data_IF_146068013931
#
_entry.id   IF_146068013931
#
_cell.length_a   1.000
_cell.length_b   1.000
_cell.length_c   1.000
_cell.angle_alpha   90.00
_cell.angle_beta   90.00
_cell.angle_gamma   90.00
#
_symmetry.space_group_name_H-M   'P 1'
#
loop_
_entity.id
_entity.type
_entity.pdbx_description
1 polymer ?
#
# COMPACT_ATOMS: atom_id res chain seq x y z
N UNK A 1 1.54 21.83 13.85
CA UNK A 1 3.38 22.33 13.82
C UNK A 1 3.82 20.85 14.04
N UNK A 2 4.24 20.24 12.79
CA UNK A 2 4.85 18.77 13.10
C UNK A 2 6.39 19.71 14.24
N UNK A 3 6.31 18.73 15.09
CA UNK A 3 7.27 18.71 16.03
C UNK A 3 8.56 17.75 15.55
N UNK A 4 9.73 18.25 15.56
CA UNK A 4 11.17 17.27 14.76
C UNK A 4 11.32 16.61 15.88
N UNK A 5 11.34 16.29 17.24
CA UNK A 5 11.24 15.50 17.97
C UNK A 5 10.54 13.99 17.55
N UNK A 6 8.89 14.13 17.58
CA UNK A 6 8.39 13.44 17.50
C UNK A 6 8.32 12.62 15.83
N UNK A 7 8.89 13.18 14.77
CA UNK A 7 9.44 12.62 13.28
C UNK A 7 10.52 11.67 13.51
N UNK A 8 11.55 12.04 14.43
CA UNK A 8 12.40 11.70 14.70
C UNK A 8 12.10 10.14 15.44
N UNK A 9 11.15 10.44 16.42
CA UNK A 9 11.06 9.15 17.33
C UNK A 9 10.23 7.78 16.83
N UNK A 10 9.75 8.99 15.24
CA UNK A 10 9.02 7.92 14.30
C UNK A 10 10.02 7.19 13.40
N UNK A 11 11.21 7.91 12.94
CA UNK A 11 12.03 7.25 12.35
C UNK A 11 12.84 6.21 13.12
N UNK A 12 13.38 6.15 14.58
CA UNK A 12 13.77 5.65 15.26
C UNK A 12 13.20 4.64 15.69
N UNK A 13 11.54 4.54 15.73
CA UNK A 13 10.85 3.40 16.07
C UNK A 13 11.15 2.21 15.13
N UNK A 14 10.89 2.94 13.44
CA UNK A 14 10.90 1.96 12.31
C UNK A 14 12.15 1.56 12.44
N UNK A 15 13.18 2.11 12.57
CA UNK A 15 14.76 1.73 12.25
C UNK A 15 14.67 0.52 13.32
N UNK A 16 14.40 0.76 14.67
CA UNK A 16 14.77 -0.74 15.33
C UNK A 16 13.85 -1.79 14.79
N UNK A 17 12.47 -1.88 14.31
CA UNK A 17 11.68 -2.09 13.74
C UNK A 17 12.37 -3.04 12.44
N UNK A 18 13.14 -2.47 11.66
CA UNK A 18 13.47 -2.98 10.31
C UNK A 18 15.00 -3.64 10.62
N UNK A 19 15.46 -2.92 11.57
CA UNK A 19 17.34 -3.65 11.64
C UNK A 19 17.30 -5.03 10.94
N UNK A 20 16.46 -5.90 11.86
CA UNK A 20 16.24 -7.40 11.90
C UNK A 20 15.15 -8.15 11.09
N UNK A 21 14.23 -7.02 10.11
CA UNK A 21 13.21 -7.65 9.27
C UNK A 21 13.69 -7.92 7.93
N UNK A 22 13.67 -9.45 7.58
CA UNK A 22 14.37 -10.08 6.51
C UNK A 22 13.51 -9.65 4.81
N UNK A 23 12.36 -8.99 5.11
CA UNK A 23 11.85 -8.16 3.93
C UNK A 23 12.16 -6.87 3.76
N UNK A 24 13.22 -6.16 4.34
CA UNK A 24 14.05 -5.30 4.06
C UNK A 24 15.61 -5.72 3.29
N UNK A 25 15.29 -4.95 2.11
CA UNK A 25 16.85 -5.62 1.37
C UNK A 25 17.86 -5.07 1.89
N UNK A 26 19.09 -6.00 1.62
CA UNK A 26 20.23 -5.93 2.40
C UNK A 26 21.12 -4.65 1.79
N UNK A 27 20.47 -3.98 0.60
CA UNK A 27 21.29 -2.91 0.38
C UNK A 27 20.74 -1.52 0.35
N UNK A 28 19.21 -1.65 1.23
CA UNK A 28 19.11 -0.23 2.35
C UNK A 28 19.47 0.35 3.25
N UNK A 29 20.07 1.49 3.33
CA UNK A 29 20.92 2.10 4.34
C UNK A 29 19.12 2.63 4.90
N UNK A 30 18.65 2.12 6.38
CA UNK A 30 17.52 2.40 6.68
C UNK A 30 17.72 3.54 7.40
N UNK A 31 19.03 4.19 7.77
CA UNK A 31 19.34 5.32 8.31
C UNK A 31 18.78 6.84 7.51
N UNK A 32 19.06 6.15 5.93
CA UNK A 32 18.91 7.25 5.07
C UNK A 32 17.49 7.32 4.09
N UNK A 33 16.69 6.36 5.04
CA UNK A 33 15.04 6.20 4.28
C UNK A 33 14.49 7.54 5.17
N UNK A 34 13.97 8.38 4.57
CA UNK A 34 13.07 9.28 5.14
C UNK A 34 11.05 8.55 5.15
N UNK A 35 10.21 9.34 5.60
CA UNK A 35 8.61 8.58 5.88
C UNK A 35 8.23 8.90 4.36
N UNK A 36 8.78 9.28 3.18
CA UNK A 36 7.90 9.66 1.72
C UNK A 36 6.62 10.29 2.39
N UNK A 37 6.11 11.04 2.65
CA UNK A 37 4.94 11.76 2.92
C UNK A 37 4.24 11.97 1.74
N UNK A 38 3.39 11.71 1.27
CA UNK A 38 2.75 12.03 0.18
C UNK A 38 1.43 12.02 0.27
N UNK A 39 0.53 12.41 0.94
CA UNK A 39 -0.88 12.48 1.33
C UNK A 39 -1.57 12.46 -0.35
N UNK A 40 -2.61 11.50 -0.23
CA UNK A 40 -3.77 11.48 -1.78
C UNK A 40 -5.10 12.46 -1.34
N UNK A 41 -4.88 12.99 -2.10
CA UNK A 41 -5.99 14.29 -2.32
C UNK A 41 -7.36 13.40 -1.81
N UNK A 42 -8.25 14.45 -1.05
CA UNK A 42 -9.67 13.40 -0.41
C UNK A 42 -10.38 12.81 -2.15
N UNK A 43 -10.39 13.78 -2.37
CA UNK A 43 -11.31 13.56 -4.09
C UNK A 43 -10.96 12.23 -5.03
N UNK A 44 -9.70 11.93 -4.55
CA UNK A 44 -9.27 10.30 -5.24
C UNK A 44 -8.84 9.66 -4.74
N UNK A 45 -8.94 10.14 -3.21
CA UNK A 45 -9.35 8.57 -2.27
C UNK A 45 -10.81 8.13 -2.61
N UNK A 46 -11.76 8.90 -2.53
CA UNK A 46 -13.25 9.17 -2.73
C UNK A 46 -13.30 8.19 -4.15
N UNK A 47 -12.36 8.48 -5.59
CA UNK A 47 -12.91 7.74 -5.91
C UNK A 47 -12.28 6.26 -6.57
N UNK A 48 -11.53 6.20 -6.17
CA UNK A 48 -10.67 4.81 -5.56
C UNK A 48 -10.91 4.00 -4.38
N UNK A 49 -11.67 4.36 -3.61
CA UNK A 49 -12.43 3.40 -2.60
C UNK A 49 -13.98 3.58 -3.27
N UNK A 50 -14.54 3.74 -4.26
CA UNK A 50 -16.31 3.68 -4.70
C UNK A 50 -15.60 2.60 -5.79
N UNK A 51 -14.05 2.43 -6.88
CA UNK A 51 -13.66 2.08 -7.89
C UNK A 51 -13.56 0.32 -6.90
N UNK A 52 -12.83 0.58 -5.89
CA UNK A 52 -12.80 -1.07 -4.64
C UNK A 52 -14.12 -1.49 -4.90
N UNK A 53 -14.77 -0.93 -3.76
CA UNK A 53 -16.38 -1.01 -3.48
C UNK A 53 -17.08 -2.16 -4.56
N UNK A 54 -17.20 -1.29 -6.04
CA UNK A 54 -17.91 -1.80 -7.50
C UNK A 54 -17.03 -2.75 -7.71
N UNK A 55 -15.41 -2.90 -7.62
CA UNK A 55 -15.06 -4.45 -7.78
C UNK A 55 -15.07 -5.57 -6.89
N UNK A 56 -15.48 -5.39 -5.84
CA UNK A 56 -15.72 -6.32 -4.64
C UNK A 56 -17.22 -6.75 -4.84
N UNK A 57 -18.09 -5.70 -4.98
CA UNK A 57 -19.54 -5.88 -5.25
C UNK A 57 -19.77 -7.06 -6.52
N UNK A 58 -18.87 -7.16 -7.57
CA UNK A 58 -18.85 -8.03 -9.12
C UNK A 58 -18.12 -9.21 -8.44
N UNK A 59 -17.18 -9.14 -7.62
CA UNK A 59 -17.08 -10.19 -6.49
C UNK A 59 -17.58 -11.42 -6.06
N UNK A 60 -18.80 -10.73 -5.56
CA UNK A 60 -20.23 -10.92 -4.58
C UNK A 60 -19.44 -10.92 -3.41
N UNK A 61 -18.89 -10.50 -3.05
CA UNK A 61 -18.34 -9.46 -1.64
C UNK A 61 -19.30 -8.96 -0.75
N UNK A 62 -19.92 -9.47 0.28
CA UNK A 62 -20.24 -9.12 1.31
C UNK A 62 -19.39 -7.73 2.19
N UNK A 63 -20.09 -6.47 1.91
CA UNK A 63 -18.88 -5.83 2.44
C UNK A 63 -18.93 -5.52 4.02
N UNK A 64 -20.03 -6.21 5.03
CA UNK A 64 -19.94 -6.18 6.54
C UNK A 64 -19.15 -7.57 6.57
N UNK A 65 -19.25 -8.54 6.05
CA UNK A 65 -18.12 -9.32 6.09
C UNK A 65 -16.68 -9.01 6.15
N UNK A 66 -16.48 -7.95 6.22
CA UNK A 66 -14.76 -7.35 5.58
C UNK A 66 -14.21 -6.60 6.99
N UNK A 67 -12.73 -6.58 7.34
CA UNK A 67 -12.22 -5.73 7.38
C UNK A 67 -11.46 -5.02 6.55
N UNK A 68 -11.29 -3.85 6.85
CA UNK A 68 -10.54 -2.92 5.86
C UNK A 68 -9.40 -2.64 6.97
N UNK A 69 -8.38 -2.35 6.05
CA UNK A 69 -6.96 -2.15 6.72
C UNK A 69 -6.10 -1.25 5.41
N UNK A 70 -5.86 -0.09 6.38
CA UNK A 70 -4.95 0.79 5.86
C UNK A 70 -3.67 1.05 6.24
N UNK A 71 -2.67 0.34 5.57
CA UNK A 71 -1.11 0.00 6.81
C UNK A 71 -0.39 1.40 6.49
N UNK A 72 -0.23 2.75 6.00
CA UNK A 72 0.53 3.88 6.12
C UNK A 72 -1.27 5.30 5.76
N UNK A 73 -1.73 5.17 7.00
CA UNK A 73 -2.85 6.05 6.92
C UNK A 73 -2.61 7.69 6.75
N UNK A 74 -1.41 8.04 6.92
CA UNK A 74 -1.31 9.46 7.10
C UNK A 74 -2.38 10.22 7.68
N UNK A 75 -2.54 11.13 6.68
CA UNK A 75 -4.19 12.30 7.04
C UNK A 75 -4.62 11.87 7.48
N UNK A 76 -4.77 10.43 6.77
CA UNK A 76 -6.72 9.53 6.80
C UNK A 76 -7.27 9.88 5.23
N UNK A 77 -7.15 10.08 4.41
CA UNK A 77 -7.80 10.30 3.31
C UNK A 77 -8.87 9.23 2.93
N UNK A 78 -7.85 7.95 2.56
CA UNK A 78 -8.72 6.83 2.53
C UNK A 78 -9.71 6.30 3.98
N UNK A 79 -8.71 6.01 5.19
CA UNK A 79 -9.19 5.50 6.30
C UNK A 79 -10.56 6.27 7.19
N UNK A 80 -10.74 7.50 6.83
CA UNK A 80 -11.75 8.46 6.66
C UNK A 80 -13.05 7.88 6.30
N UNK A 81 -12.82 7.18 4.99
CA UNK A 81 -14.16 6.67 3.76
C UNK A 81 -14.39 5.31 4.68
N UNK A 82 -13.23 4.32 5.67
CA UNK A 82 -13.62 3.34 5.72
C UNK A 82 -14.60 3.14 7.13
N UNK A 83 -15.09 1.91 7.38
CA UNK A 83 -16.25 1.51 7.64
C UNK A 83 -15.97 1.41 9.39
N UNK A 84 -16.33 2.26 10.66
CA UNK A 84 -15.48 3.00 11.81
C UNK A 84 -15.57 1.73 12.65
N UNK A 85 -16.06 0.68 12.64
CA UNK A 85 -16.12 -0.52 13.50
C UNK A 85 -15.41 -1.72 13.09
N UNK A 86 -15.55 -1.77 11.79
CA UNK A 86 -14.17 -2.52 10.95
C UNK A 86 -13.23 -2.01 10.27
N UNK A 87 -12.15 -1.55 10.79
CA UNK A 87 -11.12 -0.83 9.81
C UNK A 87 -9.90 -0.77 11.07
N UNK A 88 -8.93 -0.58 10.35
CA UNK A 88 -7.80 -0.93 11.07
C UNK A 88 -7.07 0.41 10.37
N UNK A 89 -6.44 1.22 11.22
CA UNK A 89 -5.31 2.51 10.69
C UNK A 89 -4.43 2.65 11.01
N UNK A 90 -3.28 1.98 10.37
CA UNK A 90 -2.02 1.96 10.71
C UNK A 90 -0.96 3.39 10.46
N UNK A 91 -0.02 4.07 11.28
CA UNK A 91 1.17 4.92 9.92
C UNK A 91 2.33 4.89 11.31
N UNK A 92 3.56 4.90 11.14
CA UNK A 92 4.57 4.95 11.71
C UNK A 92 4.35 6.75 12.25
N UNK A 93 3.92 7.61 11.55
CA UNK A 93 4.16 8.82 12.29
C UNK A 93 2.15 9.30 12.48
N UNK A 94 1.28 8.81 12.78
CA UNK A 94 -0.22 9.09 12.52
C UNK A 94 -0.29 10.14 12.74
N UNK A 95 -1.11 11.20 11.61
CA UNK A 95 -1.77 12.68 11.91
C UNK A 95 -2.54 12.84 13.07
N UNK A 96 -3.47 11.83 12.97
CA UNK A 96 -5.00 11.19 13.56
C UNK A 96 -4.82 10.42 15.30
N UNK A 97 -5.93 10.47 16.21
CA UNK A 97 -5.68 9.39 17.53
C UNK A 97 -6.40 8.44 16.67
N UNK A 98 -6.88 8.91 15.85
CA UNK A 98 -7.94 7.24 15.26
C UNK A 98 -7.13 6.39 14.88
N UNK A 99 -5.93 6.78 14.25
CA UNK A 99 -4.88 6.07 13.30
C UNK A 99 -3.73 5.58 14.64
N UNK A 100 -3.57 4.23 14.63
CA UNK A 100 -2.53 3.17 15.35
C UNK A 100 -1.13 3.33 14.97
N UNK A 101 -0.32 4.61 15.95
CA UNK A 101 1.19 4.12 15.51
C UNK A 101 2.03 2.98 16.01
N UNK A 102 2.08 2.59 14.46
CA UNK A 102 3.05 1.25 13.98
C UNK A 102 3.47 1.33 12.51
N UNK A 103 4.88 0.63 12.91
CA UNK A 103 5.41 0.02 11.35
C UNK A 103 4.52 -0.96 11.07
N UNK A 104 4.01 -0.88 9.84
CA UNK A 104 3.20 -2.10 8.90
C UNK A 104 4.37 -3.03 9.00
N UNK A 105 5.47 -3.23 8.54
CA UNK A 105 6.04 -4.18 7.76
C UNK A 105 6.62 -5.14 8.83
N UNK A 106 6.46 -4.94 10.13
CA UNK A 106 6.94 -5.48 11.51
C UNK A 106 5.46 -5.91 12.31
N UNK A 107 3.84 -5.45 11.52
CA UNK A 107 2.87 -5.83 12.24
C UNK A 107 2.05 -6.50 11.80
N UNK A 108 1.65 -7.33 12.52
CA UNK A 108 0.81 -8.68 12.12
C UNK A 108 -0.73 -8.44 12.52
N UNK A 109 -1.63 -9.79 11.86
CA UNK A 109 -3.06 -8.92 11.85
C UNK A 109 -3.55 -9.74 12.83
N UNK A 110 -4.55 -8.75 14.38
CA UNK A 110 -4.88 -9.71 15.30
C UNK A 110 -6.48 -10.85 14.85
N UNK A 111 -5.77 -11.79 15.83
CA UNK A 111 -6.36 -13.15 15.61
C UNK A 111 -8.04 -12.93 15.18
N UNK A 112 -8.43 -12.03 16.19
CA UNK A 112 -10.14 -11.49 15.91
C UNK A 112 -10.56 -11.80 14.72
N UNK A 113 -9.64 -11.13 13.66
CA UNK A 113 -9.97 -10.94 12.48
C UNK A 113 -9.42 -12.06 10.98
N UNK A 114 -8.63 -12.88 11.70
CA UNK A 114 -8.58 -14.20 11.05
C UNK A 114 -9.84 -14.79 10.23
N UNK A 115 -10.66 -14.83 10.62
CA UNK A 115 -12.60 -15.60 9.94
C UNK A 115 -13.16 -14.28 8.87
N UNK A 116 -12.38 -13.21 9.21
CA UNK A 116 -13.08 -12.16 7.96
C UNK A 116 -12.28 -11.97 6.84
N UNK A 117 -13.03 -11.72 5.70
CA UNK A 117 -12.21 -10.53 4.52
C UNK A 117 -11.49 -9.43 4.71
N UNK A 118 -9.85 -9.57 4.16
CA UNK A 118 -9.36 -8.95 4.46
C UNK A 118 -9.37 -7.73 3.05
N UNK A 119 -9.33 -6.70 3.41
CA UNK A 119 -9.49 -5.57 2.20
C UNK A 119 -8.25 -4.92 2.77
N UNK A 120 -7.31 -4.45 1.90
CA UNK A 120 -6.61 -3.57 1.91
C UNK A 120 -6.60 -2.56 1.19
N UNK A 121 -6.52 -1.04 1.43
CA UNK A 121 -6.22 -0.26 0.76
C UNK A 121 -5.72 0.94 1.46
N UNK A 122 -5.36 1.58 0.15
CA UNK A 122 -4.45 3.53 0.60
C UNK A 122 -3.39 3.73 -0.16
N UNK A 123 -2.34 4.16 0.21
CA UNK A 123 -1.31 4.80 -0.77
C UNK A 123 -0.15 4.48 0.38
N UNK A 124 1.02 3.71 -0.27
CA UNK A 124 1.89 2.97 0.85
C UNK A 124 3.27 3.91 0.45
N UNK A 125 4.02 3.87 0.85
CA UNK A 125 5.31 4.90 1.28
C UNK A 125 6.07 3.83 -0.40
N UNK A 126 6.58 5.01 -1.53
CA UNK A 126 7.00 3.90 -2.63
C UNK A 126 8.68 3.75 -2.05
N UNK A 127 9.30 4.12 -1.87
CA UNK A 127 10.58 4.57 -1.45
C UNK A 127 11.65 4.19 -2.87
N UNK A 128 12.55 4.16 -3.00
CA UNK A 128 14.06 4.02 -4.12
C UNK A 128 13.02 3.28 -4.99
N UNK A 129 13.01 3.82 -6.30
CA UNK A 129 13.05 2.41 -7.13
C UNK A 129 11.71 1.68 -6.74
N UNK A 130 10.88 2.16 -6.26
CA UNK A 130 9.38 1.51 -5.73
C UNK A 130 10.21 -0.32 -4.84
N UNK A 131 11.03 -0.32 -3.99
CA UNK A 131 11.51 -0.91 -3.10
C UNK A 131 10.43 -1.28 -1.77
N UNK A 132 10.05 -0.24 -1.52
CA UNK A 132 9.22 -0.14 -0.23
C UNK A 132 7.53 -0.18 -0.09
N UNK A 133 6.87 -0.15 -1.29
CA UNK A 133 6.11 -0.32 -2.08
C UNK A 133 6.13 -1.93 -2.20
N UNK A 134 6.93 -2.65 -2.97
CA UNK A 134 6.99 -4.26 -2.80
C UNK A 134 7.01 -4.36 -1.78
N UNK A 135 7.97 -4.25 -0.63
CA UNK A 135 7.68 -5.01 0.85
C UNK A 135 6.38 -4.88 1.39
N UNK A 136 5.89 -3.50 1.30
CA UNK A 136 4.33 -3.50 2.08
C UNK A 136 3.83 -4.65 0.90
N UNK A 137 3.81 -4.61 -0.56
CA UNK A 137 2.79 -5.00 -0.84
C UNK A 137 3.11 -7.28 -0.74
N UNK A 138 4.05 -7.19 -0.42
CA UNK A 138 4.23 -8.78 -0.12
C UNK A 138 3.96 -9.02 1.45
N UNK A 139 4.22 -7.75 2.11
CA UNK A 139 3.66 -8.28 3.64
C UNK A 139 2.23 -8.31 3.78
N UNK A 140 1.65 -7.14 2.99
CA UNK A 140 0.18 -7.16 2.68
C UNK A 140 -0.63 -9.00 2.28
N UNK A 141 0.14 -9.61 1.50
CA UNK A 141 -0.32 -10.68 0.52
C UNK A 141 -0.18 -11.52 1.93
N UNK A 142 0.51 -11.71 2.66
CA UNK A 142 0.35 -12.95 3.87
C UNK A 142 -0.78 -12.64 4.34
N UNK A 143 -2.05 -11.98 4.40
CA UNK A 143 -3.43 -11.81 4.66
C UNK A 143 -4.51 -11.21 4.11
N UNK A 144 -3.98 -10.50 3.12
CA UNK A 144 -5.45 -10.06 2.42
C UNK A 144 -5.78 -11.14 1.49
N UNK A 145 -7.05 -10.80 1.39
CA UNK A 145 -8.10 -11.29 0.32
C UNK A 145 -7.62 -10.10 -1.21
N UNK A 146 -8.22 -8.88 -0.88
CA UNK A 146 -7.93 -8.03 -1.83
C UNK A 146 -7.22 -6.86 -1.31
N UNK A 147 -6.83 -6.28 -2.14
CA UNK A 147 -5.83 -4.82 -1.87
C UNK A 147 -6.35 -3.88 -3.14
N UNK A 148 -6.54 -2.62 -3.24
CA UNK A 148 -6.69 -1.69 -3.73
C UNK A 148 -5.89 -0.31 -3.02
N UNK A 149 -4.79 -0.37 -4.04
CA UNK A 149 -3.48 0.17 -3.73
C UNK A 149 -3.00 1.53 -4.82
N UNK A 150 -2.88 2.54 -3.98
CA UNK A 150 -2.11 3.54 -4.92
C UNK A 150 -0.49 3.08 -5.19
N UNK A 151 0.07 2.62 -6.27
CA UNK A 151 1.48 2.46 -6.66
C UNK A 151 2.24 3.25 -7.47
N UNK A 152 3.66 3.26 -7.07
CA UNK A 152 4.88 3.76 -8.29
C UNK A 152 4.63 2.91 -9.52
N UNK A 153 4.91 3.87 -10.55
CA UNK A 153 5.12 3.61 -12.60
C UNK A 153 6.14 2.23 -12.31
N UNK A 154 6.86 1.92 -11.65
CA UNK A 154 7.66 0.69 -11.68
C UNK A 154 6.26 -0.56 -11.44
N UNK A 155 5.45 -0.43 -10.77
CA UNK A 155 4.75 -1.53 -11.02
C UNK A 155 4.10 -1.88 -12.58
N UNK A 156 3.78 -0.57 -13.39
CA UNK A 156 3.42 -1.04 -14.52
C UNK A 156 4.48 -1.93 -15.55
N UNK A 157 5.28 -1.79 -15.25
CA UNK A 157 6.58 -2.29 -16.11
C UNK A 157 6.45 -4.10 -16.34
N UNK A 158 6.78 -4.58 -17.36
CA UNK A 158 6.29 -5.78 -17.66
C UNK A 158 8.02 -6.44 -17.65
N UNK A 159 9.14 -5.61 -17.75
CA UNK A 159 10.50 -5.77 -17.50
C UNK A 159 10.80 -6.82 -16.58
N UNK A 160 12.01 -7.44 -17.04
CA UNK A 160 12.92 -8.50 -16.32
C UNK A 160 13.39 -7.46 -14.52
N UNK A 161 13.14 -8.18 -13.77
CA UNK A 161 13.30 -7.13 -11.99
C UNK A 161 11.87 -6.17 -11.99
N UNK A 162 11.24 -6.24 -12.80
CA UNK A 162 9.88 -5.47 -12.38
C UNK A 162 8.98 -5.81 -10.81
N UNK A 163 8.87 -4.72 -9.85
CA UNK A 163 8.20 -4.82 -8.89
C UNK A 163 6.30 -5.97 -8.96
N UNK A 164 6.00 -5.31 -9.65
CA UNK A 164 4.86 -6.17 -10.13
C UNK A 164 4.82 -7.59 -10.43
N UNK A 165 5.69 -7.90 -10.94
CA UNK A 165 5.83 -9.71 -11.17
C UNK A 165 6.90 -10.08 -9.66
N UNK A 166 7.09 -9.29 -8.97
CA UNK A 166 7.29 -10.07 -7.73
C UNK A 166 6.91 -10.01 -6.61
N UNK A 167 5.75 -9.68 -6.64
CA UNK A 167 4.58 -9.64 -5.69
C UNK A 167 4.39 -11.17 -5.81
N UNK A 168 4.17 -11.77 -4.50
CA UNK A 168 3.61 -13.15 -4.30
C UNK A 168 1.99 -12.62 -3.55
N UNK A 169 1.30 -14.25 -4.08
CA UNK A 169 0.26 -14.44 -3.31
C UNK A 169 -1.08 -13.40 -3.23
N UNK A 170 -0.58 -12.75 -4.74
CA UNK A 170 -1.45 -11.75 -4.82
C UNK A 170 -1.54 -11.94 -6.51
N UNK A 171 -2.85 -11.67 -7.23
CA UNK A 171 -2.43 -11.42 -8.69
C UNK A 171 -3.16 -10.13 -8.68
N UNK A 172 -2.98 -9.44 -9.94
CA UNK A 172 -3.30 -7.80 -10.34
C UNK A 172 -4.60 -8.39 -11.31
N UNK A 173 -5.66 -7.46 -10.75
CA UNK A 173 -7.12 -7.71 -11.24
C UNK A 173 -7.26 -6.05 -11.99
N UNK A 174 -7.00 -5.40 -11.98
CA UNK A 174 -7.31 -3.62 -12.30
C UNK A 174 -5.92 -3.10 -12.28
N UNK A 175 -5.74 -2.50 -13.70
CA UNK A 175 -4.72 -1.17 -13.66
C UNK A 175 -4.65 -0.36 -13.93
N UNK A 176 -4.81 1.26 -13.34
CA UNK A 176 -5.45 2.73 -14.32
C UNK A 176 -3.95 3.57 -13.73
N UNK A 177 -3.78 4.33 -14.60
CA UNK A 177 -2.84 5.51 -13.96
C UNK A 177 -3.28 6.36 -13.42
N UNK A 178 -3.35 6.63 -12.18
CA UNK A 178 -3.74 8.17 -11.65
C UNK A 178 -3.56 9.31 -12.20
N UNK A 179 -5.02 10.36 -12.32
CA UNK A 179 -5.01 11.55 -12.56
C UNK A 179 -3.61 12.54 -12.16
N UNK A 180 -3.74 13.47 -12.70
CA UNK A 180 -2.37 14.36 -12.69
C UNK A 180 -3.28 15.03 -11.26
N UNK A 181 -2.29 15.83 -10.50
CA UNK A 181 -2.28 16.68 -9.24
C UNK A 181 -3.15 15.99 -8.24
N UNK A 182 -3.24 14.45 -7.71
CA UNK A 182 -3.46 13.60 -6.84
C UNK A 182 -2.63 13.75 -5.29
N UNK A 183 -2.00 13.99 -5.34
CA UNK A 183 -1.02 14.22 -4.37
C UNK A 183 -0.64 15.45 -3.77
N UNK A 184 -0.51 15.91 -2.26
CA UNK A 184 -0.07 17.24 -1.91
C UNK A 184 0.61 16.65 -0.79
N UNK A 185 1.83 17.67 -0.34
CA UNK A 185 2.72 17.43 0.91
C UNK A 185 2.41 18.22 1.69
N UNK A 186 3.24 17.58 3.13
CA UNK A 186 2.46 18.45 4.65
C UNK A 186 2.27 19.50 4.05
N UNK A 187 2.78 20.43 3.56
CA UNK A 187 2.86 21.69 3.34
C UNK A 187 1.68 22.43 2.23
N UNK A 188 0.47 21.64 2.19
CA UNK A 188 -0.63 21.81 1.29
C UNK A 188 -0.31 21.92 -0.51
N UNK A 189 1.26 21.73 -0.81
CA UNK A 189 1.59 21.72 -2.08
C UNK A 189 1.59 20.73 -3.37
N UNK A 190 0.50 21.24 -4.30
CA UNK A 190 0.51 19.92 -5.32
C UNK A 190 2.02 19.11 -5.18
N UNK A 191 1.88 18.04 -5.78
CA UNK A 191 3.20 17.20 -5.90
C UNK A 191 3.18 16.45 -7.26
N UNK A 192 3.61 16.43 -8.08
CA UNK A 192 3.97 15.64 -9.41
C UNK A 192 4.33 14.34 -9.66
N UNK A 193 3.45 13.38 -8.49
CA UNK A 193 4.23 12.36 -8.53
C UNK A 193 2.81 11.42 -9.68
N UNK A 194 3.88 10.30 -10.68
CA UNK A 194 2.76 10.11 -11.63
C UNK A 194 2.67 8.34 -10.83
N UNK A 195 1.64 8.07 -10.62
CA UNK A 195 1.31 6.87 -9.79
C UNK A 195 0.00 5.83 -10.79
N UNK A 196 0.10 4.61 -10.15
CA UNK A 196 -0.74 3.88 -10.81
C UNK A 196 -2.27 3.24 -9.42
N UNK A 197 -3.43 3.37 -10.10
CA UNK A 197 -3.95 2.89 -9.33
C UNK A 197 -4.39 1.09 -9.82
N UNK A 198 -3.93 0.36 -8.23
CA UNK A 198 -4.38 -1.20 -9.07
C UNK A 198 -5.42 -2.10 -7.95
N UNK A 199 -5.74 -2.85 -8.33
CA UNK A 199 -6.41 -3.80 -7.78
C UNK A 199 -6.16 -5.02 -7.77
N UNK A 200 -5.73 -5.96 -6.53
CA UNK A 200 -5.22 -7.13 -6.30
C UNK A 200 -6.14 -8.36 -5.90
N UNK A 201 -6.51 -9.26 -6.29
CA UNK A 201 -6.99 -10.23 -4.99
C UNK A 201 -6.26 -11.49 -5.16
N UNK A 202 -6.16 -12.30 -3.94
CA UNK A 202 -5.41 -13.23 -3.14
C UNK A 202 -5.16 -14.83 -4.19
N UNK A 203 -4.26 -14.91 -4.92
CA UNK A 203 -4.05 -15.98 -5.93
C UNK A 203 -2.46 -15.76 -6.47
N UNK A 204 -2.50 -16.70 -7.16
CA UNK A 204 -0.74 -16.29 -8.00
C UNK A 204 -0.72 -15.92 -8.93
N UNK A 205 0.76 -14.98 -8.81
CA UNK A 205 1.01 -13.53 -9.56
C UNK A 205 1.44 -14.35 -10.92
N UNK A 206 0.21 -14.74 -11.75
CA UNK A 206 1.03 -15.38 -13.07
C UNK A 206 1.94 -14.36 -14.15
N UNK A 207 2.97 -14.77 -14.26
CA UNK A 207 3.80 -13.84 -15.24
C UNK A 207 2.96 -14.16 -16.44
N UNK A 208 2.95 -13.26 -17.40
CA UNK A 208 2.88 -13.56 -18.68
C UNK A 208 3.50 -14.37 -19.49
N UNK A 209 3.12 -15.76 -20.37
CA UNK A 209 4.31 -16.23 -21.18
C UNK A 209 4.99 -15.46 -21.99
N UNK A 210 6.35 -15.01 -21.94
CA UNK A 210 7.41 -14.22 -22.71
C UNK A 210 7.42 -15.39 -23.76
N UNK A 211 6.72 -14.88 -25.07
CA UNK A 211 7.20 -15.97 -26.40
C UNK A 211 8.47 -15.47 -26.54
N UNK A 212 9.17 -16.44 -26.24
CA UNK A 212 11.01 -16.50 -26.93
C UNK A 212 11.16 -16.55 -28.06
N UNK A 213 12.33 -15.42 -28.50
CA UNK A 213 12.35 -15.87 -30.00
C UNK A 213 12.33 -17.44 -30.76
N UNK A 214 12.80 -18.08 -29.96
CA UNK A 214 12.48 -19.47 -30.79
C UNK A 214 11.33 -19.97 -31.04
N UNK A 215 10.10 -18.96 -30.10
CA UNK A 215 8.51 -19.53 -30.63
C UNK A 215 8.15 -18.44 -32.34
N UNK A 216 9.52 -17.83 -32.58
CA UNK A 216 8.96 -16.77 -33.42
C UNK A 216 9.54 -17.31 -35.29
N UNK A 217 10.73 -18.56 -35.02
CA UNK A 217 11.47 -18.96 -35.93
C UNK A 217 10.68 -20.01 -35.92
#
# INVERSE_FOLDING_TARGET
MFEIDCYNEAIDLRNDCWKSNPNIPNWVNIENVGLDQFFTHPDIAILYYNQLLEFLSKEGIEIDNCIFIEPSAGAGSFFDLLPKSRSIGLDIYPIKNSIDQQDFLSWELPEKYEKKIKIFIGNPPFGYRGWLALSFMNHVAKYADYVGFILPMSFQSDGKGSPKNRVRGLRLKHSEIVPKNCFVSPLGKVEKVNALWQIWKKGENLKKSRLTCKQWI
#
